data_IF_724699393900
#
_entry.id   IF_724699393900
#
_cell.length_a   1.000
_cell.length_b   1.000
_cell.length_c   1.000
_cell.angle_alpha   90.00
_cell.angle_beta   90.00
_cell.angle_gamma   90.00
#
_symmetry.space_group_name_H-M   'P 1'
#
loop_
_entity.id
_entity.type
_entity.pdbx_description
1 polymer ?
#
# COMPACT_ATOMS: atom_id res chain seq x y z
N UNK A 22 -4.73 -19.04 12.34
CA UNK A 22 -4.39 -17.72 12.83
C UNK A 22 -4.16 -16.75 11.67
N UNK A 23 -4.89 -16.95 10.58
CA UNK A 23 -4.76 -16.09 9.42
C UNK A 23 -5.79 -16.39 8.35
N UNK A 24 -6.97 -15.81 8.50
CA UNK A 24 -8.05 -16.01 7.53
C UNK A 24 -8.21 -14.80 6.63
N UNK A 25 -7.30 -14.66 5.67
CA UNK A 25 -7.37 -13.53 4.75
C UNK A 25 -6.65 -13.81 3.45
N UNK A 26 -5.34 -14.03 3.52
CA UNK A 26 -4.53 -14.31 2.34
C UNK A 26 -4.60 -13.16 1.35
N UNK A 27 -4.62 -11.93 1.87
CA UNK A 27 -4.69 -10.74 1.04
C UNK A 27 -4.17 -9.51 1.78
N UNK A 28 -4.91 -9.09 2.80
CA UNK A 28 -4.50 -7.93 3.57
C UNK A 28 -4.74 -6.63 2.84
N UNK A 29 -3.75 -6.19 2.07
CA UNK A 29 -3.87 -4.95 1.31
C UNK A 29 -4.05 -5.23 -0.17
N UNK A 30 -4.34 -6.49 -0.49
CA UNK A 30 -4.54 -6.90 -1.89
C UNK A 30 -5.70 -6.13 -2.51
N UNK A 31 -6.92 -6.50 -2.14
CA UNK A 31 -8.11 -5.85 -2.67
C UNK A 31 -8.07 -4.34 -2.42
N UNK A 32 -7.27 -3.93 -1.43
CA UNK A 32 -7.14 -2.52 -1.10
C UNK A 32 -6.51 -1.74 -2.26
N UNK A 33 -5.44 -2.28 -2.81
CA UNK A 33 -4.76 -1.63 -3.93
C UNK A 33 -5.54 -1.78 -5.22
N UNK A 34 -6.57 -2.63 -5.18
CA UNK A 34 -7.41 -2.87 -6.35
C UNK A 34 -8.38 -1.71 -6.56
N UNK A 35 -8.65 -0.98 -5.50
CA UNK A 35 -9.57 0.16 -5.56
C UNK A 35 -8.97 1.30 -6.37
N UNK A 36 -7.65 1.26 -6.56
CA UNK A 36 -6.96 2.29 -7.32
C UNK A 36 -6.19 1.68 -8.49
N UNK A 37 -6.17 0.36 -8.55
CA UNK A 37 -5.48 -0.32 -9.63
C UNK A 37 -3.97 -0.18 -9.53
N UNK A 38 -3.43 -0.47 -8.35
CA UNK A 38 -1.99 -0.36 -8.12
C UNK A 38 -1.49 -1.53 -7.29
N UNK A 39 -2.19 -2.66 -7.38
CA UNK A 39 -1.81 -3.86 -6.64
C UNK A 39 -0.46 -4.37 -7.10
N UNK A 40 -0.01 -3.90 -8.26
CA UNK A 40 1.27 -4.33 -8.82
C UNK A 40 2.42 -3.97 -7.86
N UNK A 41 2.18 -2.99 -7.01
CA UNK A 41 3.19 -2.55 -6.06
C UNK A 41 3.01 -3.25 -4.70
N UNK A 42 1.96 -4.06 -4.61
CA UNK A 42 1.66 -4.79 -3.38
C UNK A 42 2.92 -5.47 -2.84
N UNK A 43 3.43 -6.44 -3.60
CA UNK A 43 4.62 -7.18 -3.19
C UNK A 43 5.78 -6.22 -2.92
N UNK A 44 5.74 -5.04 -3.55
CA UNK A 44 6.79 -4.06 -3.36
C UNK A 44 6.81 -3.51 -1.94
N UNK A 45 5.64 -3.36 -1.35
CA UNK A 45 5.54 -2.84 0.01
C UNK A 45 5.37 -3.98 1.02
N UNK A 46 4.89 -5.12 0.54
CA UNK A 46 4.68 -6.28 1.40
C UNK A 46 6.02 -6.91 1.80
N UNK A 47 6.99 -6.82 0.90
CA UNK A 47 8.32 -7.37 1.16
C UNK A 47 9.22 -6.35 1.85
N UNK A 48 8.62 -5.24 2.27
CA UNK A 48 9.37 -4.18 2.94
C UNK A 48 8.86 -3.98 4.37
N UNK A 49 7.60 -4.35 4.61
CA UNK A 49 7.02 -4.19 5.92
C UNK A 49 5.75 -3.35 5.91
N UNK A 50 4.98 -3.48 4.84
CA UNK A 50 3.74 -2.72 4.70
C UNK A 50 2.56 -3.65 4.47
N UNK A 51 2.81 -4.95 4.55
CA UNK A 51 1.76 -5.95 4.36
C UNK A 51 0.60 -5.70 5.31
N UNK A 52 0.89 -5.06 6.43
CA UNK A 52 -0.13 -4.77 7.43
C UNK A 52 -0.87 -3.48 7.09
N UNK A 53 -2.09 -3.61 6.57
CA UNK A 53 -2.89 -2.45 6.21
C UNK A 53 -2.98 -1.46 7.36
N UNK A 54 -2.92 -1.98 8.58
CA UNK A 54 -2.98 -1.14 9.77
C UNK A 54 -1.80 -0.18 9.83
N UNK A 55 -0.61 -0.70 9.59
CA UNK A 55 0.61 0.10 9.62
C UNK A 55 0.71 0.97 8.38
N UNK A 56 0.37 0.40 7.22
CA UNK A 56 0.42 1.13 5.96
C UNK A 56 -0.45 2.37 6.01
N UNK A 57 -1.41 2.37 6.92
CA UNK A 57 -2.33 3.51 7.08
C UNK A 57 -1.58 4.73 7.60
N UNK A 58 -0.36 4.52 8.07
CA UNK A 58 0.46 5.60 8.61
C UNK A 58 1.67 5.85 7.72
N UNK A 59 1.80 5.07 6.66
CA UNK A 59 2.91 5.20 5.74
C UNK A 59 3.07 6.64 5.26
N UNK A 60 4.31 7.09 5.16
CA UNK A 60 4.59 8.46 4.73
C UNK A 60 4.79 8.52 3.21
N UNK A 61 5.18 9.69 2.71
CA UNK A 61 5.40 9.88 1.28
C UNK A 61 6.76 9.30 0.88
N UNK A 62 7.75 9.42 1.75
CA UNK A 62 9.09 8.92 1.48
C UNK A 62 9.17 7.41 1.73
N UNK A 63 8.21 6.90 2.49
CA UNK A 63 8.16 5.47 2.81
C UNK A 63 7.76 4.65 1.57
N UNK A 64 7.00 5.28 0.68
CA UNK A 64 6.55 4.62 -0.54
C UNK A 64 7.72 4.31 -1.46
N UNK A 65 8.70 5.22 -1.50
CA UNK A 65 9.87 5.04 -2.34
C UNK A 65 10.74 3.89 -1.84
N UNK A 66 10.58 3.56 -0.55
CA UNK A 66 11.35 2.48 0.06
C UNK A 66 10.90 1.12 -0.47
N UNK A 67 9.64 1.05 -0.90
CA UNK A 67 9.08 -0.18 -1.43
C UNK A 67 9.16 -0.22 -2.95
N UNK A 68 9.74 0.83 -3.53
CA UNK A 68 9.87 0.91 -4.98
C UNK A 68 8.92 1.92 -5.59
N UNK A 69 8.08 2.53 -4.76
CA UNK A 69 7.11 3.52 -5.24
C UNK A 69 7.74 4.90 -5.28
N UNK A 70 8.69 5.09 -6.21
CA UNK A 70 9.36 6.38 -6.36
C UNK A 70 8.76 7.18 -7.50
N UNK A 71 7.46 7.00 -7.72
CA UNK A 71 6.76 7.71 -8.79
C UNK A 71 5.79 8.74 -8.22
N UNK A 72 5.56 9.81 -8.99
CA UNK A 72 4.65 10.90 -8.58
C UNK A 72 3.19 10.45 -8.57
N UNK A 73 2.75 9.84 -9.67
CA UNK A 73 1.38 9.36 -9.77
C UNK A 73 1.13 8.18 -8.85
N UNK A 74 2.20 7.49 -8.48
CA UNK A 74 2.09 6.33 -7.59
C UNK A 74 2.12 6.76 -6.13
N UNK A 75 2.87 7.82 -5.84
CA UNK A 75 2.99 8.34 -4.48
C UNK A 75 1.71 9.07 -4.07
N UNK A 76 1.11 9.77 -5.02
CA UNK A 76 -0.11 10.51 -4.77
C UNK A 76 -1.32 9.59 -4.74
N UNK A 77 -1.17 8.41 -5.33
CA UNK A 77 -2.26 7.43 -5.37
C UNK A 77 -2.45 6.79 -4.00
N UNK A 78 -1.37 6.25 -3.44
CA UNK A 78 -1.42 5.61 -2.14
C UNK A 78 -2.07 6.52 -1.10
N UNK A 79 -1.57 7.75 -1.00
CA UNK A 79 -2.10 8.73 -0.05
C UNK A 79 -3.62 8.84 -0.19
N UNK A 80 -4.10 8.86 -1.42
CA UNK A 80 -5.52 8.96 -1.70
C UNK A 80 -6.24 7.66 -1.34
N UNK A 81 -5.55 6.53 -1.55
CA UNK A 81 -6.12 5.22 -1.26
C UNK A 81 -6.22 5.00 0.25
N UNK A 82 -5.47 5.77 1.02
CA UNK A 82 -5.48 5.65 2.47
C UNK A 82 -6.81 6.11 3.05
N UNK A 83 -7.16 7.37 2.79
CA UNK A 83 -8.42 7.93 3.28
C UNK A 83 -9.61 7.24 2.62
N UNK A 84 -9.40 6.69 1.43
CA UNK A 84 -10.46 6.01 0.70
C UNK A 84 -10.97 4.81 1.48
N UNK A 85 -10.09 3.83 1.70
CA UNK A 85 -10.45 2.62 2.44
C UNK A 85 -9.94 2.68 3.86
N UNK A 86 -9.77 3.90 4.39
CA UNK A 86 -9.29 4.10 5.75
C UNK A 86 -7.98 3.36 5.97
#
# INVERSE_FOLDING_TARGET
MGSSHHHHHHSSGLVPRGSHMSGLGEAGMSAWLRAIGLERYEEGLVHNGWDDLEFLSDITEEDLEEAGVQDPAHKRLLLDTLQLSK
#
